data_IF_890186584449
#
_entry.id   IF_890186584449
#
_cell.length_a   1.000
_cell.length_b   1.000
_cell.length_c   1.000
_cell.angle_alpha   90.00
_cell.angle_beta   90.00
_cell.angle_gamma   90.00
#
_symmetry.space_group_name_H-M   'P 1'
#
loop_
_entity.id
_entity.type
_entity.pdbx_description
1 polymer ?
#
# COMPACT_ATOMS: atom_id res chain seq x y z
N UNK A 1 12.93 11.12 5.18
CA UNK A 1 12.31 10.67 4.20
C UNK A 1 10.37 10.16 4.25
N UNK A 2 10.29 10.31 5.82
CA UNK A 2 8.70 10.24 6.84
C UNK A 2 7.89 11.50 5.81
N UNK A 3 9.00 12.62 6.17
CA UNK A 3 7.97 13.75 5.99
C UNK A 3 7.86 13.88 3.94
N UNK A 4 8.26 13.62 3.05
CA UNK A 4 8.13 13.43 2.16
C UNK A 4 6.86 12.26 1.74
N UNK A 5 6.97 11.26 2.21
CA UNK A 5 5.85 10.23 2.34
C UNK A 5 4.87 10.63 2.84
N UNK A 6 4.82 11.25 3.82
CA UNK A 6 3.64 12.08 4.23
C UNK A 6 2.96 12.83 3.54
N UNK A 7 3.75 13.86 2.73
CA UNK A 7 3.25 14.81 1.98
C UNK A 7 2.64 14.43 0.50
N UNK A 8 3.02 12.99 -0.03
CA UNK A 8 3.09 12.34 -1.22
C UNK A 8 1.74 11.58 -1.02
N UNK A 9 1.33 10.88 0.12
CA UNK A 9 -0.10 10.31 0.85
C UNK A 9 -0.48 11.60 0.55
N UNK A 10 -0.57 12.43 1.17
CA UNK A 10 -1.46 13.51 1.48
C UNK A 10 -2.13 14.28 -0.20
N UNK A 11 -0.99 14.15 -1.34
CA UNK A 11 -1.56 14.62 -2.55
C UNK A 11 -2.47 12.80 -2.78
N UNK A 12 -2.16 11.80 -2.84
CA UNK A 12 -2.87 10.66 -2.91
C UNK A 12 -4.41 10.95 -2.55
N UNK A 13 -4.39 11.54 -1.19
CA UNK A 13 -5.65 11.53 -0.67
C UNK A 13 -6.44 12.21 -1.65
N UNK A 14 -5.68 14.00 -1.93
CA UNK A 14 -6.20 14.66 -2.53
C UNK A 14 -6.70 14.51 -3.69
N UNK A 15 -6.10 13.83 -4.49
CA UNK A 15 -6.51 13.38 -6.21
C UNK A 15 -7.38 12.10 -6.17
N UNK A 16 -7.41 11.20 -5.71
CA UNK A 16 -8.07 10.05 -6.02
C UNK A 16 -9.47 9.96 -4.91
N UNK A 17 -9.44 10.06 -3.64
CA UNK A 17 -10.02 9.82 -2.54
C UNK A 17 -10.82 10.62 -2.38
N UNK A 18 -10.51 12.15 -2.56
CA UNK A 18 -11.80 13.37 -2.92
C UNK A 18 -12.71 12.96 -4.20
N UNK A 19 -12.59 13.25 -5.05
CA UNK A 19 -13.08 12.86 -6.22
C UNK A 19 -14.25 11.57 -6.42
N UNK A 20 -13.57 10.32 -5.47
CA UNK A 20 -14.20 9.38 -5.13
C UNK A 20 -15.31 9.31 -4.07
N UNK A 21 -15.29 10.34 -3.72
CA UNK A 21 -15.94 10.76 -2.37
C UNK A 21 -17.04 11.16 -2.98
N UNK A 22 -16.76 12.26 -3.66
CA UNK A 22 -17.60 13.04 -4.26
C UNK A 22 -18.92 12.43 -5.45
N UNK A 23 -18.09 11.34 -6.06
CA UNK A 23 -18.88 10.55 -6.69
C UNK A 23 -20.03 9.80 -6.45
N UNK A 24 -20.01 9.65 -4.69
CA UNK A 24 -20.86 8.63 -4.16
C UNK A 24 -20.66 6.93 -4.14
N UNK A 25 -19.92 7.30 -4.47
CA UNK A 25 -19.41 5.39 -5.00
C UNK A 25 -18.55 4.83 -3.97
N UNK A 26 -19.56 4.92 -2.54
CA UNK A 26 -19.40 4.11 -1.24
C UNK A 26 -18.01 2.87 -1.68
N UNK A 27 -18.91 2.04 -2.59
CA UNK A 27 -17.82 0.71 -2.69
C UNK A 27 -15.94 1.11 -2.98
N UNK A 28 -16.35 1.90 -4.07
CA UNK A 28 -14.91 2.52 -4.37
C UNK A 28 -13.89 3.03 -3.70
N UNK A 29 -14.69 3.85 -2.92
CA UNK A 29 -14.37 4.42 -1.43
C UNK A 29 -13.61 3.95 -0.75
N UNK A 30 -14.53 3.28 -0.15
CA UNK A 30 -13.88 2.21 0.72
C UNK A 30 -12.98 1.30 0.98
N UNK A 31 -12.76 0.79 -0.50
CA UNK A 31 -11.25 0.11 -1.19
C UNK A 31 -10.36 0.43 -1.41
N UNK A 32 -10.60 1.99 -2.04
CA UNK A 32 -9.51 2.95 -2.29
C UNK A 32 -8.66 3.09 -0.71
N UNK A 33 -9.69 3.79 0.07
CA UNK A 33 -9.28 3.57 1.13
C UNK A 33 -8.25 3.10 2.13
N UNK A 34 -8.78 1.79 2.03
CA UNK A 34 -7.85 0.39 2.64
C UNK A 34 -6.68 0.50 2.46
N UNK A 35 -6.80 0.31 0.67
CA UNK A 35 -5.41 0.05 0.05
C UNK A 35 -4.50 1.22 0.41
N UNK A 36 -5.14 2.81 0.37
CA UNK A 36 -4.35 3.89 0.53
C UNK A 36 -3.63 3.57 2.13
N UNK A 37 -4.22 3.18 3.21
CA UNK A 37 -4.34 2.94 4.48
C UNK A 37 -3.10 1.88 4.30
N UNK A 38 -3.02 0.45 3.67
CA UNK A 38 -2.27 -0.18 4.06
C UNK A 38 -1.09 -0.21 3.65
N UNK A 39 -1.13 0.83 2.35
CA UNK A 39 0.48 1.01 1.88
C UNK A 39 0.80 2.17 2.50
N UNK A 40 0.18 3.03 2.83
CA UNK A 40 0.76 3.89 4.04
C UNK A 40 1.38 3.71 5.18
N UNK A 41 0.83 2.52 5.83
CA UNK A 41 1.43 1.94 6.99
C UNK A 41 2.70 1.05 6.59
N UNK A 42 2.56 0.24 5.34
CA UNK A 42 3.92 -0.58 4.86
C UNK A 42 4.83 0.97 4.87
N UNK A 43 4.56 1.86 3.73
CA UNK A 43 5.59 3.06 3.13
C UNK A 43 6.69 3.60 4.82
N UNK A 44 5.41 4.20 6.00
CA UNK A 44 6.05 4.50 7.36
C UNK A 44 7.05 3.40 7.40
N UNK A 45 6.66 2.28 7.70
CA UNK A 45 7.05 1.04 8.33
C UNK A 45 8.51 1.21 7.23
N UNK A 46 8.99 1.18 6.00
CA UNK A 46 9.80 1.35 5.47
C UNK A 46 10.88 2.34 5.66
N UNK A 47 9.79 3.61 5.45
CA UNK A 47 10.65 4.88 6.30
C UNK A 47 11.32 4.77 7.78
N UNK A 48 10.78 3.94 8.74
CA UNK A 48 11.62 3.99 10.24
C UNK A 48 13.44 2.65 9.85
N UNK A 49 13.05 1.98 8.35
CA UNK A 49 14.25 1.42 8.25
C UNK A 49 13.34 -0.29 8.73
N UNK A 50 12.58 -0.37 9.93
CA UNK A 50 11.88 -1.50 9.69
C UNK A 50 12.27 -2.51 8.59
N UNK A 51 13.10 -3.43 9.11
CA UNK A 51 13.09 -4.42 8.37
C UNK A 51 11.77 -5.68 7.54
N UNK A 52 11.19 -5.27 6.67
CA UNK A 52 10.17 -5.60 5.97
C UNK A 52 10.92 -7.07 5.36
N UNK A 53 11.17 -8.43 5.98
CA UNK A 53 11.03 -9.53 5.34
C UNK A 53 10.61 -9.12 3.98
N UNK A 54 11.77 -9.60 2.95
CA UNK A 54 11.12 -9.85 1.43
C UNK A 54 10.04 -10.84 1.07
N UNK A 55 8.74 -10.32 0.25
CA UNK A 55 7.97 -11.10 -0.15
C UNK A 55 9.11 -12.14 -1.44
N UNK A 56 9.89 -11.71 -1.71
CA UNK A 56 10.50 -12.50 -2.70
C UNK A 56 10.67 -14.20 -2.21
N UNK A 57 11.53 -14.40 -0.92
CA UNK A 57 11.70 -15.77 0.01
C UNK A 57 10.47 -16.50 -0.42
N UNK A 58 9.09 -15.59 0.13
CA UNK A 58 8.21 -16.42 0.12
C UNK A 58 7.57 -17.04 -0.96
N UNK A 59 7.72 -15.98 -2.10
CA UNK A 59 7.43 -16.21 -3.52
C UNK A 59 7.72 -17.50 -3.77
N UNK A 60 9.68 -17.36 -3.74
CA UNK A 60 10.20 -18.28 -4.13
C UNK A 60 10.00 -19.94 -3.32
N UNK A 61 9.44 -20.06 -1.96
CA UNK A 61 8.98 -21.10 -1.57
C UNK A 61 7.97 -21.56 -2.12
N UNK A 62 6.84 -20.52 -2.74
CA UNK A 62 5.62 -20.81 -3.28
C UNK A 62 6.13 -21.61 -4.29
N UNK A 63 6.78 -21.02 -5.22
CA UNK A 63 7.43 -21.31 -6.80
C UNK A 63 7.62 -22.56 -6.88
N UNK A 64 8.72 -23.04 -5.75
CA UNK A 64 9.69 -24.35 -5.37
C UNK A 64 8.45 -25.25 -5.28
N UNK A 65 7.66 -25.04 -4.15
CA UNK A 65 6.59 -25.71 -3.57
C UNK A 65 5.49 -26.27 -4.63
N UNK A 66 5.07 -25.47 -5.81
CA UNK A 66 4.07 -25.51 -6.68
C UNK A 66 5.00 -26.46 -8.19
N UNK A 67 6.34 -25.70 -8.41
CA UNK A 67 6.70 -26.18 -9.26
C UNK A 67 7.61 -27.60 -8.85
N UNK A 68 8.15 -28.23 -7.61
CA UNK A 68 8.42 -29.10 -7.54
C UNK A 68 10.54 -29.01 -7.91
N UNK A 69 10.93 -27.89 -7.74
CA UNK A 69 11.85 -27.70 -8.37
C UNK A 69 13.19 -27.02 -7.15
#
# INVERSE_FOLDING_TARGET
MIVAVVLVYALVIFIQLVPVYKNNNRRDFWVNLTITIISFIIAILLSLNIKISSPSDSIKDIIIALLGK
#
